data_IF_596871176748
#
_entry.id   IF_596871176748
#
_cell.length_a   1.000
_cell.length_b   1.000
_cell.length_c   1.000
_cell.angle_alpha   90.00
_cell.angle_beta   90.00
_cell.angle_gamma   90.00
#
_symmetry.space_group_name_H-M   'P 1'
#
loop_
_entity.id
_entity.type
_entity.pdbx_description
1 polymer ?
#
# COMPACT_ATOMS: atom_id res chain seq x y z
N UNK A 1 22.66 -3.74 5.30
CA UNK A 1 22.20 -2.99 3.97
C UNK A 1 20.77 -2.21 4.15
N UNK A 2 21.66 -1.16 3.67
CA UNK A 2 20.25 0.10 4.41
C UNK A 2 19.15 0.36 3.25
N UNK A 3 18.12 0.11 3.28
CA UNK A 3 16.99 0.15 2.64
C UNK A 3 15.82 1.59 3.30
N UNK A 4 16.63 2.14 3.91
CA UNK A 4 15.93 2.80 4.89
C UNK A 4 15.66 4.31 4.44
N UNK A 5 16.37 4.70 3.16
CA UNK A 5 16.32 5.93 2.42
C UNK A 5 14.97 6.24 1.47
N UNK A 6 14.75 5.13 1.02
CA UNK A 6 14.37 5.34 -0.40
C UNK A 6 12.60 5.83 -0.02
N UNK A 7 12.01 4.98 0.94
CA UNK A 7 10.83 4.74 1.15
C UNK A 7 9.84 6.13 1.78
N UNK A 8 11.02 6.90 2.50
CA UNK A 8 10.35 8.37 3.16
C UNK A 8 11.33 9.63 3.08
N UNK A 9 11.61 9.88 1.71
CA UNK A 9 12.23 11.20 1.54
C UNK A 9 10.90 11.86 0.69
N UNK A 10 10.42 12.70 1.42
CA UNK A 10 9.75 14.02 0.09
C UNK A 10 9.53 14.16 -1.01
N UNK A 11 8.44 13.96 -0.91
CA UNK A 11 7.31 14.56 -2.26
C UNK A 11 7.71 14.79 -3.54
N UNK A 12 8.89 13.93 -4.24
CA UNK A 12 9.03 13.96 -5.11
C UNK A 12 9.64 12.91 -5.38
N UNK A 13 8.08 11.57 -5.48
CA UNK A 13 8.36 10.84 -6.39
C UNK A 13 7.95 10.99 -7.85
N UNK A 14 8.67 11.90 -8.13
CA UNK A 14 9.24 12.45 -9.75
C UNK A 14 10.21 11.40 -9.85
N UNK A 15 10.18 10.42 -10.32
CA UNK A 15 10.98 10.19 -10.89
C UNK A 15 10.95 10.74 -12.31
N UNK A 16 11.57 11.67 -13.08
CA UNK A 16 11.58 12.28 -13.73
C UNK A 16 12.41 11.60 -15.29
N UNK A 17 11.99 11.15 -15.91
CA UNK A 17 12.41 10.56 -16.99
C UNK A 17 14.16 10.74 -17.42
N UNK A 18 14.03 12.17 -16.95
CA UNK A 18 15.16 13.21 -17.80
C UNK A 18 16.49 13.16 -16.95
N UNK A 19 17.16 12.42 -15.76
CA UNK A 19 17.71 12.20 -15.23
C UNK A 19 18.28 11.07 -15.32
N UNK A 20 18.15 10.13 -16.33
CA UNK A 20 18.89 8.83 -16.71
C UNK A 20 19.25 9.00 -17.91
N UNK A 21 19.93 10.15 -18.67
CA UNK A 21 20.22 9.71 -19.78
C UNK A 21 21.82 10.01 -19.63
N UNK A 22 22.24 10.80 -18.33
CA UNK A 22 23.63 11.42 -18.74
C UNK A 22 24.48 10.48 -17.80
N UNK A 23 24.33 9.16 -17.02
CA UNK A 23 24.94 8.78 -16.65
C UNK A 23 25.06 7.36 -16.47
N UNK A 24 24.74 6.92 -17.47
CA UNK A 24 24.89 5.17 -17.79
C UNK A 24 24.72 4.65 -19.20
N UNK A 25 26.30 4.78 -19.62
CA UNK A 25 26.99 4.97 -21.36
C UNK A 25 26.65 3.11 -21.10
N UNK A 26 27.25 2.41 -20.29
CA UNK A 26 27.78 1.33 -20.33
C UNK A 26 26.99 0.38 -19.25
N UNK A 27 25.76 0.49 -19.02
CA UNK A 27 24.57 -0.96 -17.92
C UNK A 27 23.58 -1.44 -18.79
N UNK A 28 23.70 -2.62 -19.35
CA UNK A 28 22.40 -3.01 -20.17
C UNK A 28 21.53 -2.78 -19.98
N UNK A 29 20.33 -2.75 -20.65
CA UNK A 29 19.19 -2.05 -20.86
C UNK A 29 18.21 -3.43 -19.91
N UNK A 30 18.80 -4.21 -20.25
CA UNK A 30 18.11 -5.21 -19.89
C UNK A 30 18.01 -5.76 -18.22
N UNK A 31 18.92 -5.32 -17.97
CA UNK A 31 19.15 -4.87 -16.04
C UNK A 31 18.54 -4.10 -15.69
N UNK A 32 18.38 -2.55 -16.23
CA UNK A 32 17.58 -1.58 -15.97
C UNK A 32 16.10 -1.90 -15.43
N UNK A 33 15.48 -2.38 -16.58
CA UNK A 33 13.87 -3.10 -16.51
C UNK A 33 14.03 -4.02 -15.49
N UNK A 34 14.88 -5.04 -14.61
CA UNK A 34 14.64 -6.10 -13.66
C UNK A 34 14.93 -5.01 -12.69
N UNK A 35 15.42 -4.15 -12.71
CA UNK A 35 15.83 -2.94 -11.05
C UNK A 35 14.54 -2.12 -10.40
N UNK A 36 13.93 -1.77 -11.46
CA UNK A 36 12.93 -0.61 -10.93
C UNK A 36 11.64 -0.93 -12.07
N UNK A 37 10.86 -1.72 -11.73
CA UNK A 37 9.79 -1.84 -11.75
C UNK A 37 8.57 -1.58 -10.50
N UNK A 38 9.16 -0.08 -10.89
CA UNK A 38 8.14 0.66 -9.63
C UNK A 38 6.26 1.00 -10.62
N UNK A 39 5.41 -0.01 -9.44
CA UNK A 39 4.15 0.46 -10.36
C UNK A 39 3.77 1.86 -10.57
N UNK A 40 3.06 2.90 -10.98
CA UNK A 40 2.45 4.02 -11.35
C UNK A 40 1.03 3.60 -10.65
N UNK A 41 0.80 5.36 -10.42
CA UNK A 41 -0.43 4.67 -9.95
C UNK A 41 -1.51 4.92 -11.45
N UNK A 42 -0.94 5.51 -12.47
CA UNK A 42 -1.91 5.03 -13.59
C UNK A 42 -2.42 3.37 -13.90
N UNK A 43 -1.25 2.65 -13.60
CA UNK A 43 -1.01 1.20 -13.94
C UNK A 43 -1.54 0.74 -13.21
N UNK A 44 -1.47 1.13 -11.98
CA UNK A 44 -2.52 0.23 -10.95
C UNK A 44 -3.55 0.52 -10.99
N UNK A 45 -4.49 1.56 -11.16
CA UNK A 45 -5.47 2.00 -11.54
C UNK A 45 -6.15 1.00 -12.63
N UNK A 46 -5.55 0.95 -13.89
CA UNK A 46 -6.02 0.14 -14.83
C UNK A 46 -5.90 -1.27 -14.44
N UNK A 47 -4.53 -1.52 -13.92
CA UNK A 47 -5.19 -3.16 -13.11
C UNK A 47 -6.10 -3.05 -12.08
N UNK A 48 -6.58 -2.45 -11.62
CA UNK A 48 -7.64 -2.47 -10.55
C UNK A 48 -9.23 -2.56 -11.32
N UNK A 49 -9.34 -2.08 -12.31
CA UNK A 49 -10.70 -1.99 -13.71
C UNK A 49 -10.38 -3.74 -13.93
N UNK A 50 -9.97 -4.15 -13.61
CA UNK A 50 -9.67 -6.13 -14.38
C UNK A 50 -9.90 -6.67 -13.49
N UNK A 51 -9.42 -6.10 -12.07
CA UNK A 51 -9.57 -7.45 -10.74
C UNK A 51 -10.93 -7.62 -10.35
N UNK A 52 -11.04 -8.37 -9.62
CA UNK A 52 -12.15 -9.35 -9.14
C UNK A 52 -12.88 -8.64 -7.83
N UNK A 53 -13.73 -7.66 -7.45
CA UNK A 53 -14.29 -7.46 -6.26
C UNK A 53 -14.98 -8.40 -5.28
N UNK A 54 -15.56 -8.93 -5.75
CA UNK A 54 -15.71 -10.28 -5.01
C UNK A 54 -14.69 -10.98 -4.33
N UNK A 55 -13.88 -11.72 -5.02
CA UNK A 55 -12.57 -12.02 -4.58
C UNK A 55 -11.78 -11.11 -3.40
N UNK A 56 -11.49 -10.25 -3.58
CA UNK A 56 -11.26 -8.95 -3.24
C UNK A 56 -12.09 -9.27 -1.59
N UNK A 57 -12.94 -8.82 -1.67
CA UNK A 57 -14.25 -8.47 -0.29
C UNK A 57 -14.26 -10.57 0.04
N UNK A 58 -13.87 -11.31 -0.17
CA UNK A 58 -13.82 -12.71 0.49
C UNK A 58 -12.30 -12.84 0.93
N UNK A 59 -11.61 -12.34 0.41
CA UNK A 59 -10.22 -12.66 0.87
C UNK A 59 -9.94 -11.36 2.07
N UNK A 60 -10.73 -10.55 2.31
CA UNK A 60 -10.24 -9.19 3.36
C UNK A 60 -11.47 -10.06 4.26
N UNK A 61 -12.40 -11.16 3.99
CA UNK A 61 -13.11 -11.01 5.34
C UNK A 61 -12.43 -12.05 5.89
N UNK A 62 -11.57 -13.10 5.08
CA UNK A 62 -10.93 -14.28 5.67
C UNK A 62 -9.86 -13.73 6.37
N UNK A 63 -8.59 -12.68 5.61
CA UNK A 63 -7.59 -12.74 6.33
C UNK A 63 -7.23 -11.09 6.60
N UNK A 64 -8.35 -10.45 6.59
CA UNK A 64 -8.18 -9.28 7.56
C UNK A 64 -8.78 -8.58 8.55
N UNK A 65 -10.33 -9.37 8.80
CA UNK A 65 -11.29 -8.74 9.36
C UNK A 65 -11.58 -9.83 10.98
N UNK A 66 -10.60 -10.72 10.93
CA UNK A 66 -10.06 -10.90 12.06
C UNK A 66 -9.42 -10.05 12.99
N UNK A 67 -8.81 -9.07 12.48
CA UNK A 67 -7.69 -8.05 13.53
C UNK A 67 -8.09 -6.40 12.55
N UNK A 68 -8.95 -6.10 12.03
CA UNK A 68 -9.36 -5.20 11.48
C UNK A 68 -11.35 -4.90 10.92
N UNK A 69 -11.70 -3.57 11.66
CA UNK A 69 -12.96 -3.61 11.33
C UNK A 69 -13.43 -3.05 9.70
N UNK A 70 -14.09 -3.27 8.88
CA UNK A 70 -14.25 -2.92 7.82
C UNK A 70 -15.72 -2.16 7.60
N UNK A 71 -16.30 -1.56 9.25
CA UNK A 71 -18.12 -0.84 8.47
C UNK A 71 -17.66 0.35 9.10
N UNK A 72 -18.82 1.26 9.11
CA UNK A 72 -18.90 2.23 10.26
C UNK A 72 -19.63 1.96 11.24
N UNK A 73 -19.62 2.71 12.00
CA UNK A 73 -18.96 3.46 12.93
C UNK A 73 -17.19 3.08 12.59
N UNK A 74 -16.52 3.91 12.79
CA UNK A 74 -15.25 3.66 12.94
C UNK A 74 -14.65 2.87 14.08
N UNK A 75 -14.40 1.70 13.98
CA UNK A 75 -13.71 0.94 15.50
C UNK A 75 -12.95 -0.04 15.33
N UNK A 76 -11.84 0.27 16.42
CA UNK A 76 -10.18 0.07 16.24
C UNK A 76 -10.25 -1.58 17.36
N UNK A 77 -9.72 -3.02 16.34
CA UNK A 77 -9.74 -4.00 16.73
C UNK A 77 -8.30 -4.65 17.33
N UNK A 78 -7.78 -5.42 17.07
CA UNK A 78 -6.00 -5.97 17.40
C UNK A 78 -5.46 -4.55 16.33
N UNK A 79 -5.53 -4.47 15.12
CA UNK A 79 -5.80 -3.58 13.85
C UNK A 79 -6.65 -1.91 14.19
N UNK A 80 -5.91 -0.97 13.13
CA UNK A 80 -6.67 0.23 13.44
C UNK A 80 -7.97 -0.39 11.85
N UNK A 81 -8.84 0.14 11.96
CA UNK A 81 -10.29 0.05 11.30
C UNK A 81 -10.16 0.23 9.94
N UNK A 82 -10.05 -0.48 8.89
CA UNK A 82 -10.60 0.07 7.33
C UNK A 82 -11.45 0.50 6.87
N UNK A 83 -12.30 0.91 7.42
CA UNK A 83 -13.66 1.07 7.01
C UNK A 83 -13.29 2.50 5.85
N UNK A 84 -12.48 3.31 6.08
CA UNK A 84 -12.53 4.30 5.22
C UNK A 84 -11.29 4.61 5.22
N UNK A 85 -10.27 3.63 4.53
CA UNK A 85 -9.19 4.04 4.64
C UNK A 85 -7.68 4.58 3.49
N UNK A 86 -8.47 4.59 2.73
CA UNK A 86 -8.38 5.67 1.35
C UNK A 86 -8.65 6.71 1.80
N UNK A 87 -7.32 7.39 1.19
CA UNK A 87 -6.87 9.01 1.34
C UNK A 87 -6.68 9.60 3.08
N UNK A 88 -6.84 8.62 3.40
CA UNK A 88 -6.46 8.41 5.19
C UNK A 88 -5.37 8.83 5.52
N UNK A 89 -4.66 9.56 6.44
CA UNK A 89 -4.00 9.90 6.39
C UNK A 89 -3.10 8.67 7.35
N UNK A 90 -1.87 8.20 6.92
CA UNK A 90 -1.16 7.02 8.00
C UNK A 90 -0.99 7.35 9.34
N UNK A 91 -1.35 6.60 10.48
CA UNK A 91 -0.79 6.18 11.47
C UNK A 91 -2.13 7.80 12.20
N UNK A 92 -3.01 7.97 11.35
CA UNK A 92 -3.99 9.29 12.24
C UNK A 92 -5.14 8.54 12.40
N UNK A 93 -5.37 7.33 12.77
CA UNK A 93 -7.13 7.04 13.49
C UNK A 93 -6.77 7.40 15.59
N UNK A 94 -7.36 7.88 15.50
CA UNK A 94 -7.77 8.20 17.00
C UNK A 94 -7.97 6.83 17.91
N UNK A 95 -7.68 6.70 19.07
CA UNK A 95 -7.15 5.81 20.22
C UNK A 95 -7.10 4.07 19.80
N UNK A 96 -6.27 4.43 18.58
CA UNK A 96 -5.28 3.43 17.96
C UNK A 96 -3.90 3.55 18.11
N UNK A 97 -2.93 2.64 18.91
CA UNK A 97 -1.23 2.91 19.26
C UNK A 97 -0.95 2.26 18.76
N UNK A 98 -0.74 3.44 17.30
CA UNK A 98 0.61 2.61 16.32
C UNK A 98 2.22 2.45 16.28
N UNK A 99 2.72 1.90 15.87
CA UNK A 99 4.44 1.37 16.32
C UNK A 99 4.50 3.09 15.40
N UNK A 100 5.95 3.50 16.34
CA UNK A 100 6.85 4.75 15.78
C UNK A 100 6.85 4.85 14.69
N UNK A 101 7.45 3.56 13.59
CA UNK A 101 7.48 4.07 12.26
C UNK A 101 6.00 4.56 11.69
N UNK A 102 4.97 3.94 11.85
CA UNK A 102 3.50 4.48 11.44
C UNK A 102 3.29 6.03 12.05
N UNK A 103 3.83 6.65 12.85
CA UNK A 103 3.63 7.96 13.74
C UNK A 103 4.42 8.73 12.83
N UNK A 104 5.94 8.41 12.06
CA UNK A 104 6.36 9.14 11.71
C UNK A 104 6.95 9.32 9.78
N UNK A 105 5.30 8.50 9.55
CA UNK A 105 5.21 8.72 7.80
C UNK A 105 4.12 9.74 7.50
N UNK A 106 4.22 10.43 6.74
CA UNK A 106 3.67 11.69 6.67
C UNK A 106 3.10 11.74 4.78
N UNK A 107 2.06 10.86 5.26
CA UNK A 107 1.42 10.26 3.94
C UNK A 107 0.20 9.81 4.42
N UNK A 108 -0.65 10.20 3.06
CA UNK A 108 -2.15 9.04 2.95
C UNK A 108 -2.26 7.57 2.69
N UNK A 109 -3.07 7.01 2.68
CA UNK A 109 -2.86 5.63 2.25
C UNK A 109 -3.48 5.83 0.66
N UNK A 110 -3.01 5.96 -0.31
CA UNK A 110 -3.58 5.99 -1.07
C UNK A 110 -3.07 4.11 -1.93
N UNK A 111 -3.66 4.13 -3.17
CA UNK A 111 -3.17 2.69 -3.49
C UNK A 111 -2.20 2.29 -3.93
N UNK A 112 -1.45 2.90 -4.19
CA UNK A 112 0.38 2.77 -4.40
C UNK A 112 0.60 2.26 -2.59
N UNK A 113 1.02 3.27 -2.30
CA UNK A 113 0.78 2.77 -0.43
C UNK A 113 0.41 1.64 -0.21
N UNK A 114 -0.88 1.23 -0.06
CA UNK A 114 -1.68 0.17 -0.42
C UNK A 114 -0.78 -1.13 -0.85
N UNK A 115 -0.47 -0.77 -1.91
CA UNK A 115 0.04 -2.21 -2.80
C UNK A 115 1.24 -2.68 -2.10
N UNK A 116 2.13 -1.50 -2.48
CA UNK A 116 3.66 -2.19 -1.71
C UNK A 116 3.93 -2.67 0.09
N UNK A 117 2.51 -1.50 1.10
CA UNK A 117 2.57 -2.29 2.27
C UNK A 117 1.88 -3.75 2.05
N UNK A 118 0.88 -3.90 1.60
CA UNK A 118 0.37 -4.95 1.67
C UNK A 118 0.84 -6.08 1.01
N UNK A 119 1.75 -5.73 -0.34
CA UNK A 119 2.82 -7.22 -0.70
C UNK A 119 3.77 -7.49 0.43
N UNK A 120 4.33 -6.48 0.80
CA UNK A 120 5.13 -6.40 1.80
C UNK A 120 5.38 -5.72 3.55
N UNK A 121 4.63 -5.92 4.16
CA UNK A 121 4.19 -5.33 5.42
C UNK A 121 5.52 -4.66 6.31
N UNK A 122 6.61 -5.49 6.19
CA UNK A 122 7.41 -5.43 7.18
C UNK A 122 8.45 -4.79 6.57
N UNK A 123 8.77 -4.91 5.27
CA UNK A 123 9.66 -4.23 4.20
C UNK A 123 9.17 -2.34 3.97
N UNK A 124 8.01 -2.45 3.86
CA UNK A 124 7.51 -1.26 3.55
C UNK A 124 7.70 -0.18 4.90
N UNK A 125 7.51 -1.02 5.93
CA UNK A 125 6.94 -0.74 7.65
C UNK A 125 8.03 -1.09 8.60
N UNK A 126 8.96 -1.07 8.44
CA UNK A 126 9.97 -2.05 9.50
C UNK A 126 9.73 -1.15 11.10
N UNK A 127 9.37 -2.33 11.38
CA UNK A 127 8.55 -2.13 13.25
C UNK A 127 7.15 -2.06 13.08
N UNK A 128 6.76 -2.19 12.15
CA UNK A 128 5.36 -2.24 11.86
C UNK A 128 4.46 -3.38 13.48
N UNK A 129 3.61 -3.05 13.96
CA UNK A 129 2.93 -4.26 14.53
C UNK A 129 1.91 -5.44 13.99
N UNK A 130 1.37 -4.97 12.54
CA UNK A 130 1.01 -6.01 12.25
C UNK A 130 2.30 -7.10 11.57
N UNK A 131 1.18 -8.50 12.01
CA UNK A 131 2.23 -9.53 11.99
C UNK A 131 1.73 -10.20 10.66
N UNK A 132 1.25 -9.81 9.84
CA UNK A 132 0.86 -10.63 8.71
C UNK A 132 2.18 -10.64 7.57
N UNK A 133 2.32 -10.98 6.83
CA UNK A 133 2.93 -11.62 6.14
C UNK A 133 3.48 -10.75 4.77
N UNK A 134 2.25 -10.53 4.16
CA UNK A 134 1.78 -9.78 2.92
C UNK A 134 1.24 -10.77 2.41
N UNK A 135 1.13 -10.39 0.83
CA UNK A 135 0.15 -10.94 -0.34
C UNK A 135 1.19 -11.15 -1.26
N UNK A 136 2.00 -12.35 -1.65
CA UNK A 136 2.59 -12.66 -2.76
C UNK A 136 1.99 -12.98 -3.79
N UNK A 137 0.69 -13.15 -4.12
CA UNK A 137 0.19 -13.26 -5.35
C UNK A 137 -0.25 -11.70 -5.70
N UNK A 138 -0.24 -11.25 -7.06
CA UNK A 138 -0.49 -10.22 -7.38
C UNK A 138 -1.99 -9.62 -7.49
N UNK A 139 -2.14 -11.24 -8.45
CA UNK A 139 -4.02 -10.82 -8.53
C UNK A 139 -4.75 -11.52 -7.43
N UNK A 140 -4.70 -11.70 -6.27
CA UNK A 140 -4.98 -12.03 -4.74
C UNK A 140 -4.65 -10.14 -4.27
N UNK A 141 -3.41 -9.49 -4.51
CA UNK A 141 -3.07 -8.20 -4.37
C UNK A 141 -3.92 -7.16 -4.55
N UNK A 142 -4.13 -7.46 -6.38
CA UNK A 142 -4.68 -6.18 -6.56
C UNK A 142 -6.77 -6.73 -6.29
N UNK A 143 -7.00 -7.40 -5.95
CA UNK A 143 -8.54 -7.97 -5.78
C UNK A 143 -8.83 -7.26 -4.04
N UNK A 144 -7.56 -7.33 -3.20
CA UNK A 144 -8.01 -7.11 -2.11
C UNK A 144 -7.59 -5.33 -2.02
N UNK A 145 -7.33 -4.62 -2.68
CA UNK A 145 -7.19 -3.61 -3.19
C UNK A 145 -8.11 -2.96 -3.58
N UNK A 146 -8.61 -3.28 -4.69
CA UNK A 146 -9.80 -3.07 -5.25
C UNK A 146 -11.65 -3.21 -4.24
N UNK A 147 -11.57 -3.95 -3.58
CA UNK A 147 -12.30 -3.96 -2.77
C UNK A 147 -12.30 -3.17 -1.49
N UNK A 148 -10.39 -2.97 -0.83
CA UNK A 148 -10.71 -2.17 -0.07
C UNK A 148 -10.62 -0.10 -0.19
N UNK A 149 -10.40 0.14 -1.70
CA UNK A 149 -10.89 1.31 -2.26
C UNK A 149 -12.51 1.40 -2.40
N UNK A 150 -13.43 0.18 -2.80
CA UNK A 150 -14.67 0.50 -3.34
C UNK A 150 -15.60 0.18 -1.74
N UNK A 151 -15.26 -0.31 -0.89
CA UNK A 151 -15.44 -0.15 0.69
C UNK A 151 -15.15 1.56 1.04
N UNK A 152 -13.90 1.42 1.26
CA UNK A 152 -13.89 2.89 1.77
C UNK A 152 -15.23 4.16 1.24
N UNK A 153 -15.03 3.82 -0.40
CA UNK A 153 -16.02 4.95 -0.87
C UNK A 153 -17.55 4.91 -0.15
N UNK A 154 -17.76 2.94 0.19
CA UNK A 154 -19.30 3.35 0.33
C UNK A 154 -19.67 3.32 2.08
N UNK A 155 -18.58 4.17 2.70
CA UNK A 155 -18.69 4.14 4.09
C UNK A 155 -18.79 5.32 4.34
N UNK A 156 -18.38 6.48 2.83
CA UNK A 156 -18.17 7.50 3.03
C UNK A 156 -19.55 8.33 2.56
N UNK A 157 -20.34 7.29 2.27
CA UNK A 157 -21.68 7.78 1.68
C UNK A 157 -22.74 7.72 2.89
#
# INVERSE_FOLDING_TARGET
MKVDQFLFKDDEFKYSHENIEDKNKDLDKENIETELKIITELELNQLLEKADLEKGKTFVNKNCASCHDLNMPIKNKIGPSLATIIDRKIGDLPDYKYSKTFLNIDKKWNIVNLYYFLEKPKEWAPGTKMSYRGISDSQKLLNTIKYLRENSISNEN
#
